data_IF_632141582276
#
_entry.id   IF_632141582276
#
_cell.length_a   1.000
_cell.length_b   1.000
_cell.length_c   1.000
_cell.angle_alpha   90.00
_cell.angle_beta   90.00
_cell.angle_gamma   90.00
#
_symmetry.space_group_name_H-M   'P 1'
#
loop_
_entity.id
_entity.type
_entity.pdbx_description
1 polymer ?
#
# COMPACT_ATOMS: atom_id res chain seq x y z
N UNK A 1 -3.41 -9.64 37.91
CA UNK A 1 -3.08 -8.35 36.47
C UNK A 1 -1.44 -8.93 36.32
N UNK A 2 -0.91 -8.98 35.39
CA UNK A 2 0.13 -9.30 35.06
C UNK A 2 0.36 -8.05 33.77
N UNK A 3 2.05 -7.16 33.35
CA UNK A 3 2.49 -6.93 32.81
C UNK A 3 3.90 -6.94 32.29
N UNK A 4 4.24 -6.88 31.37
CA UNK A 4 5.61 -6.78 30.74
C UNK A 4 6.32 -5.77 30.37
N UNK A 5 7.19 -4.87 30.37
CA UNK A 5 7.73 -3.56 29.85
C UNK A 5 8.23 -3.93 29.04
N UNK A 6 8.84 -4.91 28.05
CA UNK A 6 8.59 -5.34 26.26
C UNK A 6 8.32 -5.34 26.01
N UNK A 7 8.46 -5.59 24.80
CA UNK A 7 7.80 -6.11 23.38
C UNK A 7 7.59 -7.35 23.08
N UNK A 8 6.65 -8.44 23.35
CA UNK A 8 6.86 -9.93 23.73
C UNK A 8 5.95 -10.61 22.48
N UNK A 9 5.82 -9.67 21.13
CA UNK A 9 5.10 -9.91 20.48
C UNK A 9 6.02 -9.52 18.83
N UNK A 10 7.34 -9.04 19.43
CA UNK A 10 8.60 -8.58 18.33
C UNK A 10 9.55 -9.78 18.09
N UNK A 11 9.87 -9.80 16.99
CA UNK A 11 11.01 -11.13 16.60
C UNK A 11 11.89 -11.32 17.20
N UNK A 12 12.83 -10.01 18.24
CA UNK A 12 13.69 -10.01 18.57
C UNK A 12 13.31 -10.34 19.64
N UNK A 13 11.90 -10.53 20.62
CA UNK A 13 12.17 -10.97 21.86
C UNK A 13 11.56 -12.51 21.68
N UNK A 14 13.30 -13.18 21.78
CA UNK A 14 13.29 -14.49 21.92
C UNK A 14 12.34 -15.69 22.41
N UNK A 15 11.62 -15.88 23.35
CA UNK A 15 10.71 -16.72 24.08
C UNK A 15 9.04 -15.92 24.17
N UNK A 16 8.90 -15.07 23.04
CA UNK A 16 7.32 -13.98 23.17
C UNK A 16 6.43 -14.88 23.06
N UNK A 17 6.98 -15.89 22.08
CA UNK A 17 5.33 -17.17 22.02
C UNK A 17 5.16 -17.64 23.35
N UNK A 18 6.10 -17.79 24.26
CA UNK A 18 6.14 -18.95 25.46
C UNK A 18 5.58 -18.12 26.38
N UNK A 19 5.82 -16.52 26.55
CA UNK A 19 5.14 -15.95 27.20
C UNK A 19 3.52 -15.81 27.29
N UNK A 20 3.03 -15.51 25.69
CA UNK A 20 1.90 -15.44 25.16
C UNK A 20 1.03 -16.80 25.20
N UNK A 21 1.76 -17.92 25.33
CA UNK A 21 1.34 -19.25 25.21
C UNK A 21 1.04 -19.41 26.77
N UNK A 22 1.78 -19.04 27.39
CA UNK A 22 1.88 -19.12 29.41
C UNK A 22 0.63 -17.87 29.18
N UNK A 23 0.02 -16.91 29.09
CA UNK A 23 -0.78 -16.22 29.85
C UNK A 23 -2.16 -16.53 28.73
N UNK A 24 -2.28 -17.35 27.98
CA UNK A 24 -3.22 -17.86 27.59
C UNK A 24 -3.80 -18.98 28.12
N UNK A 25 -2.61 -19.65 28.91
CA UNK A 25 -3.30 -20.77 29.64
C UNK A 25 -3.75 -20.59 30.94
N UNK A 26 -2.71 -19.16 31.31
CA UNK A 26 -3.55 -18.73 32.69
C UNK A 26 -5.06 -17.94 32.78
N UNK A 27 -5.18 -17.53 31.21
CA UNK A 27 -6.35 -16.84 31.37
C UNK A 27 -7.86 -17.97 31.03
N UNK A 28 -7.42 -19.27 30.61
CA UNK A 28 -8.33 -20.46 29.87
C UNK A 28 -8.87 -19.56 29.24
N UNK A 29 -8.14 -19.79 27.94
CA UNK A 29 -9.05 -18.99 26.77
C UNK A 29 -8.03 -20.42 25.77
N UNK A 30 -9.92 -20.52 25.26
CA UNK A 30 -9.75 -21.17 24.01
C UNK A 30 -8.89 -20.94 22.74
N UNK A 31 -8.21 -21.24 22.37
CA UNK A 31 -7.21 -21.52 20.95
C UNK A 31 -8.65 -21.82 20.15
N UNK A 32 -9.99 -21.42 19.15
CA UNK A 32 -10.73 -21.71 18.50
C UNK A 32 -10.62 -20.88 17.34
N UNK A 33 -10.01 -19.49 17.60
CA UNK A 33 -9.98 -18.39 16.19
C UNK A 33 -9.34 -18.92 14.97
N UNK A 34 -9.89 -19.12 13.86
CA UNK A 34 -9.49 -19.96 12.81
C UNK A 34 -10.31 -18.71 11.32
N UNK A 35 -9.18 -18.03 10.78
CA UNK A 35 -9.37 -17.28 9.42
C UNK A 35 -10.07 -17.73 8.56
N UNK A 36 -10.49 -19.29 8.11
CA UNK A 36 -10.97 -19.96 7.34
C UNK A 36 -12.42 -20.19 7.62
N UNK A 37 -12.98 -20.01 9.06
CA UNK A 37 -14.36 -19.83 9.34
C UNK A 37 -14.64 -18.46 9.32
N UNK A 38 -13.77 -17.07 9.03
CA UNK A 38 -14.47 -16.00 9.62
C UNK A 38 -14.97 -15.56 7.64
N UNK A 39 -14.71 -16.08 7.01
CA UNK A 39 -15.15 -15.78 6.05
C UNK A 39 -17.18 -16.01 5.58
N UNK A 40 -17.29 -16.58 6.15
CA UNK A 40 -19.10 -16.68 6.17
C UNK A 40 -19.65 -15.58 6.51
N UNK A 41 -19.01 -15.56 7.96
CA UNK A 41 -19.54 -14.56 8.70
C UNK A 41 -19.22 -13.44 8.55
N UNK A 42 -18.15 -12.82 8.05
CA UNK A 42 -17.96 -11.37 7.03
C UNK A 42 -18.87 -10.93 6.13
N UNK A 43 -19.04 -11.67 5.68
CA UNK A 43 -20.02 -12.01 4.26
C UNK A 43 -21.32 -11.86 4.65
N UNK A 44 -22.18 -12.47 5.81
CA UNK A 44 -23.29 -11.91 6.28
C UNK A 44 -23.11 -11.18 7.23
N UNK A 45 -22.21 -10.19 7.89
CA UNK A 45 -22.37 -9.28 8.57
C UNK A 45 -22.63 -7.88 7.53
N UNK A 46 -21.72 -7.79 6.53
CA UNK A 46 -21.47 -7.01 5.48
C UNK A 46 -23.26 -6.84 4.97
N UNK A 47 -23.76 -8.05 4.78
CA UNK A 47 -25.08 -8.22 3.95
C UNK A 47 -26.33 -7.34 5.22
N UNK A 48 -26.17 -8.19 6.34
CA UNK A 48 -27.20 -7.27 7.06
C UNK A 48 -26.58 -5.88 7.60
N UNK A 49 -25.70 -5.29 7.69
CA UNK A 49 -25.36 -4.23 7.69
C UNK A 49 -25.30 -3.11 6.69
N UNK A 50 -25.31 -3.65 5.33
CA UNK A 50 -25.65 -2.84 4.34
C UNK A 50 -26.89 -3.06 3.86
N UNK A 51 -27.44 -4.30 3.59
CA UNK A 51 -29.06 -4.71 3.37
C UNK A 51 -29.46 -3.86 1.37
N UNK A 52 -30.14 -3.50 1.12
CA UNK A 52 -30.05 -3.05 -0.06
C UNK A 52 -29.68 -1.58 -0.88
N UNK A 53 -28.52 -1.10 0.15
CA UNK A 53 -27.62 -0.29 -0.04
C UNK A 53 -26.75 -0.35 -1.16
N UNK A 54 -26.33 0.48 -1.66
CA UNK A 54 -24.74 0.65 -2.23
C UNK A 54 -23.70 1.16 -1.58
N UNK A 55 -22.49 0.15 -1.68
CA UNK A 55 -21.36 0.58 -1.62
C UNK A 55 -20.30 1.15 -2.36
N UNK A 56 -19.46 2.54 -2.29
CA UNK A 56 -18.64 2.74 -2.89
C UNK A 56 -17.48 2.36 -1.95
N UNK A 57 -16.19 1.94 -2.65
CA UNK A 57 -15.32 2.62 -2.10
C UNK A 57 -13.48 2.55 -2.95
N UNK A 58 -12.58 3.51 -2.41
CA UNK A 58 -11.58 3.77 -3.19
C UNK A 58 -10.81 2.75 -3.19
N UNK A 59 -9.85 2.29 -4.15
CA UNK A 59 -9.24 0.89 -4.28
C UNK A 59 -7.96 1.40 -4.50
N UNK A 60 -6.87 0.84 -3.76
CA UNK A 60 -5.17 1.44 -3.94
C UNK A 60 -4.57 0.30 -4.86
N UNK A 61 -5.21 -1.21 -5.15
CA UNK A 61 -4.31 -1.92 -5.80
C UNK A 61 -3.64 -2.98 -4.58
N UNK A 62 -3.59 -2.20 -3.48
CA UNK A 62 -3.00 -3.08 -2.11
C UNK A 62 -3.86 -4.15 -1.73
N UNK A 63 -3.21 -5.33 -1.10
CA UNK A 63 -3.66 -6.33 -0.75
C UNK A 63 -5.44 -6.22 0.51
N UNK A 64 -5.06 -5.36 0.97
CA UNK A 64 -6.19 -4.79 2.41
C UNK A 64 -7.32 -4.12 1.68
N UNK A 65 -6.92 -2.98 0.64
CA UNK A 65 -7.90 -2.70 -0.25
C UNK A 65 -8.96 -3.64 -1.54
N UNK A 66 -7.99 -4.50 -1.69
CA UNK A 66 -8.32 -5.80 -2.85
C UNK A 66 -9.60 -6.65 -2.05
N UNK A 67 -9.04 -7.25 -0.67
CA UNK A 67 -9.32 -8.17 -0.04
C UNK A 67 -10.92 -7.79 0.53
N UNK A 68 -10.68 -6.25 0.90
CA UNK A 68 -11.87 -5.90 1.34
C UNK A 68 -13.17 -5.83 0.39
N UNK A 69 -12.78 -4.97 -0.79
CA UNK A 69 -14.05 -4.79 -1.89
C UNK A 69 -14.38 -6.16 -2.37
N UNK A 70 -13.44 -7.33 -2.39
CA UNK A 70 -13.67 -8.84 -2.94
C UNK A 70 -15.09 -9.59 -1.88
N UNK A 71 -14.91 -9.19 -0.08
CA UNK A 71 -15.84 -9.22 0.60
C UNK A 71 -16.87 -8.42 0.35
N UNK A 72 -16.87 -7.98 0.12
CA UNK A 72 -17.95 -6.81 -0.21
C UNK A 72 -18.72 -7.31 -1.35
N UNK A 73 -18.10 -7.37 -2.16
CA UNK A 73 -18.25 -7.99 -4.01
C UNK A 73 -19.13 -9.28 -3.31
N UNK A 74 -18.59 -10.28 -2.69
CA UNK A 74 -19.42 -11.58 -2.45
C UNK A 74 -20.53 -11.17 -1.63
N UNK A 75 -20.56 -10.33 -0.53
CA UNK A 75 -21.91 -10.24 0.02
C UNK A 75 -23.08 -9.34 -1.00
N UNK A 76 -22.65 -8.39 -1.24
CA UNK A 76 -23.79 -7.46 -1.80
C UNK A 76 -23.89 -7.31 -3.33
N UNK A 77 -22.68 -8.23 -4.30
CA UNK A 77 -22.68 -8.17 -5.62
C UNK A 77 -22.35 -6.98 -6.74
N UNK A 78 -23.30 -6.36 -7.49
CA UNK A 78 -23.32 -5.44 -8.32
C UNK A 78 -23.52 -3.85 -7.61
N UNK A 79 -23.76 -4.50 -6.75
CA UNK A 79 -24.14 -2.85 -5.42
C UNK A 79 -22.87 -2.36 -4.95
N UNK A 80 -21.52 -2.88 -5.41
CA UNK A 80 -20.41 -2.44 -5.09
C UNK A 80 -19.45 -1.44 -5.91
N UNK A 81 -19.44 -0.44 -5.76
CA UNK A 81 -18.64 0.58 -7.00
C UNK A 81 -17.07 0.62 -6.10
N UNK A 82 -16.13 0.10 -6.89
CA UNK A 82 -14.85 0.32 -6.46
C UNK A 82 -14.19 1.25 -7.86
N UNK A 83 -13.69 2.47 -6.95
CA UNK A 83 -12.79 3.73 -7.64
C UNK A 83 -11.40 3.49 -7.58
N UNK A 84 -11.06 3.57 -8.62
CA UNK A 84 -9.10 3.77 -8.38
C UNK A 84 -8.88 4.96 -9.27
N UNK A 85 -8.26 5.80 -8.16
CA UNK A 85 -7.62 7.46 -8.68
C UNK A 85 -6.14 6.84 -9.04
N UNK A 86 -6.13 6.92 -10.61
CA UNK A 86 -4.73 7.44 -11.33
C UNK A 86 -3.97 8.58 -10.50
N UNK A 87 -3.46 8.94 -9.70
CA UNK A 87 -2.77 10.14 -9.85
C UNK A 87 -1.23 10.52 -10.31
N UNK A 88 -1.22 9.91 -11.37
CA UNK A 88 0.17 10.04 -12.25
C UNK A 88 1.38 9.45 -11.13
N UNK A 89 1.46 8.81 -10.04
CA UNK A 89 2.62 9.08 -9.34
C UNK A 89 2.60 7.40 -8.40
N UNK A 90 1.84 6.42 -9.58
CA UNK A 90 2.24 5.20 -9.49
C UNK A 90 3.65 4.22 -10.22
N UNK A 91 3.50 3.58 -9.88
CA UNK A 91 4.82 2.47 -10.90
C UNK A 91 4.29 2.32 -12.27
N UNK A 92 4.98 1.78 -12.79
CA UNK A 92 5.21 1.30 -14.28
C UNK A 92 4.09 0.70 -14.80
N UNK A 93 3.11 0.84 -15.33
CA UNK A 93 1.91 -0.28 -15.58
C UNK A 93 1.08 -0.29 -14.50
N UNK A 94 1.11 0.25 -13.24
CA UNK A 94 0.34 -0.18 -12.33
C UNK A 94 -1.09 -0.08 -12.24
N UNK A 95 -1.27 1.22 -13.21
CA UNK A 95 -3.01 1.46 -13.11
C UNK A 95 -3.54 0.41 -14.21
N UNK A 96 -3.01 0.11 -14.87
CA UNK A 96 -3.41 -1.25 -16.51
C UNK A 96 -3.26 -1.94 -15.51
N UNK A 97 -2.54 -2.82 -14.67
CA UNK A 97 -2.73 -4.14 -13.73
C UNK A 97 -3.37 -4.65 -12.14
N UNK A 98 -3.74 -2.93 -12.42
CA UNK A 98 -4.82 -3.00 -11.40
C UNK A 98 -6.33 -3.09 -11.65
N UNK A 99 -5.87 -2.35 -12.94
CA UNK A 99 -7.48 -2.67 -13.77
C UNK A 99 -7.60 -3.89 -14.55
N UNK A 100 -7.00 -4.95 -15.29
CA UNK A 100 -6.98 -6.40 -15.17
C UNK A 100 -7.23 -7.11 -13.89
N UNK A 101 -6.41 -7.11 -13.29
CA UNK A 101 -6.80 -7.47 -11.95
C UNK A 101 -8.62 -7.79 -11.62
N UNK A 102 -9.41 -6.42 -11.57
CA UNK A 102 -10.34 -5.91 -11.30
C UNK A 102 -11.28 -6.63 -11.79
N UNK A 103 -10.72 -6.78 -13.10
CA UNK A 103 -11.55 -7.06 -14.51
C UNK A 103 -11.75 -8.73 -14.36
N UNK A 104 -10.61 -9.58 -13.91
CA UNK A 104 -10.21 -10.76 -13.47
C UNK A 104 -11.14 -11.47 -12.30
N UNK A 105 -11.07 -10.69 -11.36
CA UNK A 105 -12.11 -10.90 -10.26
C UNK A 105 -13.31 -10.83 -10.66
N UNK A 106 -14.06 -9.76 -11.78
CA UNK A 106 -15.47 -10.13 -12.02
C UNK A 106 -15.13 -8.54 -11.47
N UNK A 107 -15.51 -7.98 -11.17
CA UNK A 107 -16.10 -6.83 -10.69
C UNK A 107 -16.60 -6.03 -11.75
N UNK A 108 -17.89 -5.64 -11.52
CA UNK A 108 -19.17 -5.12 -12.88
C UNK A 108 -18.93 -3.38 -12.74
N UNK A 109 -18.89 -2.84 -11.83
CA UNK A 109 -18.62 -1.82 -11.10
C UNK A 109 -16.99 -1.34 -10.76
N UNK A 110 -16.00 -1.41 -11.40
CA UNK A 110 -14.38 -0.82 -11.42
C UNK A 110 -14.36 0.11 -12.31
N UNK A 111 -14.00 1.81 -11.34
CA UNK A 111 -14.08 2.71 -12.52
C UNK A 111 -12.78 3.39 -11.97
N UNK A 112 -11.70 3.61 -13.40
CA UNK A 112 -10.08 4.53 -13.57
C UNK A 112 -10.48 5.87 -13.38
N UNK A 113 -10.37 6.37 -12.42
CA UNK A 113 -10.02 8.24 -12.47
C UNK A 113 -9.11 8.60 -12.90
N UNK A 114 -8.41 9.34 -14.20
CA UNK A 114 -7.43 9.60 -14.58
C UNK A 114 -7.38 11.32 -13.81
N UNK A 115 -6.43 11.20 -12.50
CA UNK A 115 -6.31 12.60 -12.30
C UNK A 115 -4.83 13.09 -11.83
N UNK A 116 -4.30 12.68 -12.48
CA UNK A 116 -2.46 12.56 -13.07
C UNK A 116 -2.20 14.16 -13.28
N UNK A 117 -2.74 14.80 -14.46
CA UNK A 117 -2.29 16.16 -14.43
C UNK A 117 -2.73 17.43 -13.00
N UNK A 118 -3.74 17.29 -12.53
CA UNK A 118 -3.75 17.52 -11.23
C UNK A 118 -3.10 17.45 -9.98
N UNK A 119 -2.95 16.07 -9.95
CA UNK A 119 -1.99 15.91 -8.97
C UNK A 119 -0.63 16.38 -9.31
N UNK A 120 -0.24 16.13 -10.26
CA UNK A 120 1.10 16.91 -10.69
C UNK A 120 1.10 18.38 -10.82
N UNK A 121 -0.39 19.01 -11.16
CA UNK A 121 -0.15 20.44 -10.94
C UNK A 121 -0.43 20.92 -9.69
N UNK A 122 -0.59 20.42 -8.79
CA UNK A 122 -0.83 20.38 -7.40
C UNK A 122 0.82 20.49 -6.65
N UNK A 123 1.69 19.84 -7.23
CA UNK A 123 2.92 19.21 -6.38
C UNK A 123 3.54 19.55 -7.32
N UNK A 124 3.58 20.50 -8.20
CA UNK A 124 4.89 21.56 -8.82
C UNK A 124 5.28 22.61 -8.02
N UNK A 125 6.58 22.23 -7.78
CA UNK A 125 7.81 22.90 -7.04
C UNK A 125 7.23 22.71 -5.48
N UNK A 126 6.50 21.63 -4.94
CA UNK A 126 6.85 21.23 -3.54
C UNK A 126 7.82 19.88 -3.14
N UNK A 127 8.86 20.57 -2.26
CA UNK A 127 9.75 19.69 -2.09
C UNK A 127 9.71 19.17 -0.44
N UNK A 128 8.74 19.82 0.13
CA UNK A 128 8.82 18.66 1.49
C UNK A 128 7.86 17.54 1.53
N UNK A 129 8.36 16.30 2.07
CA UNK A 129 7.86 15.03 1.75
C UNK A 129 6.13 15.12 2.91
N UNK A 130 6.23 16.05 3.56
CA UNK A 130 5.09 16.55 4.54
C UNK A 130 4.31 16.96 4.00
N UNK A 131 4.77 18.19 3.45
CA UNK A 131 3.66 18.71 2.26
C UNK A 131 2.77 17.94 0.90
N UNK A 132 3.83 17.40 0.82
CA UNK A 132 3.28 16.34 -0.43
C UNK A 132 2.01 15.55 -0.39
N UNK A 133 2.57 14.88 0.83
CA UNK A 133 1.50 14.29 1.31
C UNK A 133 0.00 14.81 2.28
N UNK A 134 0.47 16.27 2.35
CA UNK A 134 -1.03 16.43 2.46
C UNK A 134 -1.80 16.81 1.15
N UNK A 135 -0.99 17.48 0.10
CA UNK A 135 -1.72 17.89 -1.09
C UNK A 135 -1.88 16.69 -1.64
N UNK A 136 -1.14 15.37 -1.78
CA UNK A 136 -1.87 14.32 -2.09
C UNK A 136 -2.80 13.74 -1.01
N UNK A 137 -3.08 13.85 -0.40
CA UNK A 137 -4.05 13.38 0.59
C UNK A 137 -5.68 13.96 0.22
N UNK A 138 -5.66 15.34 0.56
CA UNK A 138 -6.67 16.45 0.44
C UNK A 138 -7.13 16.18 -1.68
N UNK A 139 -6.14 16.62 -2.40
CA UNK A 139 -6.94 16.30 -3.79
C UNK A 139 -7.07 14.85 -3.60
N UNK A 140 -6.83 13.75 -3.05
CA UNK A 140 -7.63 12.35 -3.36
C UNK A 140 -9.25 12.78 -2.79
N UNK A 141 -8.90 12.59 -1.60
CA UNK A 141 -10.80 13.03 -1.12
C UNK A 141 -11.21 13.71 -2.50
N UNK A 142 -10.99 15.19 -2.67
CA UNK A 142 -11.75 16.37 -3.66
C UNK A 142 -12.16 15.05 -4.58
N UNK A 143 -10.94 14.59 -5.55
CA UNK A 143 -11.53 13.60 -6.69
C UNK A 143 -12.78 12.73 -6.10
N UNK A 144 -12.27 12.05 -5.29
CA UNK A 144 -13.17 10.40 -4.52
C UNK A 144 -14.72 11.27 -4.51
N UNK A 145 -14.38 12.28 -3.86
CA UNK A 145 -15.94 13.04 -3.34
C UNK A 145 -16.67 13.43 -4.45
N UNK A 146 -16.13 13.75 -5.86
CA UNK A 146 -16.91 14.31 -7.23
C UNK A 146 -17.36 12.95 -8.13
N UNK A 147 -15.92 11.75 -8.16
CA UNK A 147 -17.31 10.39 -8.24
C UNK A 147 -17.94 10.39 -7.70
N UNK A 148 -17.93 10.32 -6.06
CA UNK A 148 -19.60 9.62 -5.11
C UNK A 148 -20.45 10.38 -5.59
N UNK A 149 -20.64 11.81 -5.85
CA UNK A 149 -21.35 12.81 -6.16
C UNK A 149 -22.23 12.57 -7.82
N UNK A 150 -21.14 11.64 -8.76
CA UNK A 150 -21.70 11.36 -10.01
C UNK A 150 -22.17 10.11 -10.04
N UNK A 151 -21.89 9.36 -9.23
CA UNK A 151 -22.52 7.97 -8.92
C UNK A 151 -23.85 8.28 -8.24
N UNK A 152 -24.06 8.98 -7.55
CA UNK A 152 -25.36 9.37 -6.93
C UNK A 152 -26.31 10.06 -8.23
N UNK A 153 -25.87 11.11 -8.84
CA UNK A 153 -26.67 11.54 -9.68
C UNK A 153 -27.09 11.00 -10.61
N UNK A 154 -26.66 9.30 -10.90
CA UNK A 154 -26.79 8.32 -11.70
C UNK A 154 -28.03 7.61 -11.04
N UNK A 155 -29.02 7.77 -10.21
CA UNK A 155 -29.38 7.14 -9.35
C UNK A 155 -29.17 6.23 -8.60
N UNK A 156 -27.54 6.11 -8.38
CA UNK A 156 -26.81 4.24 -7.34
C UNK A 156 -27.32 4.80 -5.82
N UNK A 157 -27.69 4.74 -4.94
CA UNK A 157 -28.50 4.46 -3.89
C UNK A 157 -26.87 4.50 -2.75
N UNK A 158 -26.00 5.49 -3.05
CA UNK A 158 -25.03 5.29 -2.52
C UNK A 158 -24.99 6.04 -0.87
N UNK A 159 -25.01 4.78 0.22
CA UNK A 159 -25.15 4.78 1.54
C UNK A 159 -23.89 4.82 2.34
N UNK A 160 -22.97 3.95 1.61
CA UNK A 160 -21.74 3.33 2.51
C UNK A 160 -20.12 3.86 1.76
N UNK A 161 -19.59 3.81 2.86
CA UNK A 161 -18.08 4.10 1.95
C UNK A 161 -17.32 2.62 2.79
N UNK A 162 -16.55 1.40 1.63
CA UNK A 162 -16.08 0.91 2.03
C UNK A 162 -14.28 1.53 2.43
N UNK A 163 -13.72 0.42 2.98
CA UNK A 163 -12.43 0.82 3.63
C UNK A 163 -11.56 -0.12 4.26
N UNK A 164 -10.60 -0.79 3.56
CA UNK A 164 -9.85 -1.93 3.74
C UNK A 164 -8.36 -1.69 5.03
N UNK A 165 -9.53 -0.99 6.11
CA UNK A 165 -8.97 -0.64 7.66
C UNK A 165 -8.73 -2.16 7.95
N UNK A 166 -7.66 -2.61 8.58
CA UNK A 166 -6.81 -3.34 9.16
C UNK A 166 -6.77 -3.35 10.86
N UNK A 167 -6.89 -4.55 11.52
CA UNK A 167 -6.29 -4.50 13.32
C UNK A 167 -5.67 -3.26 13.68
N UNK A 168 -4.15 -3.48 13.12
CA UNK A 168 -3.44 -2.34 13.28
C UNK A 168 -3.80 -0.86 13.10
N UNK A 169 -4.28 -0.66 12.05
CA UNK A 169 -4.61 1.17 11.44
C UNK A 169 -5.75 1.39 13.01
N UNK A 170 -7.00 0.24 13.07
CA UNK A 170 -7.44 0.79 14.15
C UNK A 170 -6.74 1.44 15.68
N UNK A 171 -5.82 0.44 16.12
CA UNK A 171 -5.22 0.56 17.14
C UNK A 171 -4.18 1.95 17.22
N UNK A 172 -3.53 1.69 15.94
CA UNK A 172 -2.82 3.54 15.99
C UNK A 172 -3.74 4.89 15.61
N UNK A 173 -5.38 4.51 15.55
CA UNK A 173 -5.74 5.68 15.01
C UNK A 173 -6.50 5.87 16.37
N UNK A 174 -7.05 4.65 17.18
CA UNK A 174 -7.61 4.51 18.71
C UNK A 174 -6.68 6.14 19.76
N UNK A 175 -7.40 7.11 19.45
CA UNK A 175 -6.89 7.88 20.42
C UNK A 175 -5.75 8.18 21.28
N UNK A 176 -4.97 9.11 20.41
CA UNK A 176 -3.03 9.43 21.48
C UNK A 176 -3.48 9.40 22.67
N UNK A 177 -2.75 9.01 23.72
CA UNK A 177 -2.09 9.86 24.66
C UNK A 177 -1.74 11.28 24.65
N UNK A 178 -1.67 12.32 25.13
CA UNK A 178 -1.07 13.67 25.24
C UNK A 178 0.16 13.37 24.63
N UNK A 179 0.90 12.52 24.62
CA UNK A 179 2.42 12.86 24.24
C UNK A 179 2.83 12.02 23.03
N UNK A 180 1.68 11.38 22.15
CA UNK A 180 2.57 10.51 21.10
C UNK A 180 2.16 11.27 20.35
N UNK A 181 3.36 11.85 18.95
CA UNK A 181 3.05 12.21 17.92
C UNK A 181 2.24 11.03 17.15
N UNK A 182 1.31 11.89 16.18
CA UNK A 182 0.08 11.45 15.59
C UNK A 182 1.22 10.77 14.27
N UNK A 183 1.97 9.02 14.49
CA UNK A 183 2.58 8.69 13.25
C UNK A 183 1.85 8.51 12.25
N UNK A 184 0.41 7.97 11.78
CA UNK A 184 -0.26 7.96 11.21
C UNK A 184 -1.51 8.82 10.80
N UNK A 185 -1.44 9.88 10.33
CA UNK A 185 -2.78 9.98 10.04
C UNK A 185 -3.67 9.98 8.80
N UNK A 186 -2.79 9.37 7.51
CA UNK A 186 -3.13 9.14 6.34
C UNK A 186 -3.51 7.95 5.53
N UNK A 187 -3.54 6.72 6.36
CA UNK A 187 -3.81 5.59 5.59
C UNK A 187 -5.59 5.22 5.59
N UNK A 188 -6.29 6.04 6.42
CA UNK A 188 -7.62 6.30 6.30
C UNK A 188 -8.57 7.37 5.86
N UNK A 189 -9.46 7.47 4.51
CA UNK A 189 -9.99 8.89 4.16
C UNK A 189 -10.74 9.02 5.55
N UNK A 190 -9.77 10.15 6.31
CA UNK A 190 -10.73 10.82 7.34
C UNK A 190 -12.13 11.75 6.26
N UNK A 191 -13.45 10.72 6.61
CA UNK A 191 -14.78 11.53 5.30
C UNK A 191 -14.78 12.89 5.90
N UNK A 192 -15.07 13.63 4.77
CA UNK A 192 -15.21 14.91 4.77
C UNK A 192 -16.68 14.83 5.64
N UNK A 193 -16.70 15.50 6.88
CA UNK A 193 -18.48 15.87 7.07
C UNK A 193 -19.54 15.85 6.19
N UNK A 194 -19.19 16.08 5.19
CA UNK A 194 -20.46 16.26 3.97
C UNK A 194 -20.61 15.24 3.62
N UNK A 195 -20.10 14.24 3.33
CA UNK A 195 -20.18 12.89 2.59
C UNK A 195 -21.41 12.06 2.74
N UNK A 196 -21.79 12.26 4.63
CA UNK A 196 -22.88 11.37 4.94
C UNK A 196 -23.04 9.82 4.94
N UNK A 197 -21.67 9.29 4.72
CA UNK A 197 -21.86 7.96 4.44
C UNK A 197 -21.32 7.20 5.75
N UNK A 198 -21.88 5.69 6.01
CA UNK A 198 -21.71 5.06 6.85
C UNK A 198 -20.41 4.51 6.55
N UNK A 199 -19.47 4.14 7.17
CA UNK A 199 -18.79 3.02 6.96
C UNK A 199 -18.44 1.46 7.34
N UNK A 200 -17.80 0.98 6.22
CA UNK A 200 -17.94 -0.86 5.99
C UNK A 200 -16.55 -0.94 5.97
N UNK A 201 -16.14 -1.64 7.39
CA UNK A 201 -14.51 -1.91 7.58
C UNK A 201 -14.25 -3.42 7.86
N UNK A 202 -14.50 -4.40 6.59
CA UNK A 202 -15.09 -5.45 7.20
C UNK A 202 -13.32 -6.60 7.24
N UNK A 203 -11.82 -5.83 7.02
CA UNK A 203 -10.89 -6.37 8.01
C UNK A 203 -10.59 -5.66 9.59
N UNK A 204 -11.47 -4.88 9.91
CA UNK A 204 -10.93 -3.86 10.70
C UNK A 204 -10.63 -4.88 12.30
N UNK A 205 -11.06 -5.87 12.39
CA UNK A 205 -10.16 -6.89 13.29
C UNK A 205 -9.67 -8.42 12.88
N UNK A 206 -8.38 -8.12 11.57
CA UNK A 206 -7.78 -8.68 11.20
C UNK A 206 -6.47 -8.11 11.32
N UNK A 207 -5.45 -9.03 11.45
CA UNK A 207 -4.09 -8.53 10.81
C UNK A 207 -3.43 -9.42 9.63
N UNK A 208 -2.36 -8.31 8.88
CA UNK A 208 -2.21 -8.19 7.52
C UNK A 208 -2.10 -9.48 7.19
N UNK A 209 -1.43 -10.49 7.52
CA UNK A 209 -1.26 -12.15 7.59
C UNK A 209 -2.63 -12.85 7.22
N UNK A 210 -3.46 -12.50 8.19
CA UNK A 210 -5.14 -12.97 8.24
C UNK A 210 -5.51 -12.15 7.15
N UNK A 211 -5.65 -11.39 7.12
CA UNK A 211 -6.06 -10.77 5.61
C UNK A 211 -5.61 -11.71 4.74
N UNK A 212 -4.33 -11.81 4.03
CA UNK A 212 -3.92 -12.35 2.91
C UNK A 212 -4.51 -14.32 2.97
N UNK A 213 -4.23 -14.54 4.46
CA UNK A 213 -5.05 -15.85 4.30
C UNK A 213 -6.31 -16.09 3.63
N UNK A 214 -7.54 -15.08 4.53
CA UNK A 214 -8.70 -14.70 4.08
C UNK A 214 -8.64 -14.50 2.01
N UNK A 215 -8.12 -14.00 1.72
CA UNK A 215 -7.77 -13.92 0.27
C UNK A 215 -7.73 -14.89 -0.27
N UNK A 216 -7.06 -16.02 -0.08
CA UNK A 216 -6.38 -17.07 -0.52
C UNK A 216 -7.74 -17.68 -0.39
N UNK A 217 -8.15 -18.10 0.84
CA UNK A 217 -10.32 -18.65 1.08
C UNK A 217 -10.77 -18.30 0.05
N UNK A 218 -11.26 -16.61 -0.21
CA UNK A 218 -11.73 -16.29 -1.27
C UNK A 218 -11.33 -16.44 -2.86
N UNK A 219 -9.97 -17.17 -2.88
CA UNK A 219 -9.70 -17.63 -4.35
C UNK A 219 -9.12 -16.80 -5.38
N UNK A 220 -8.45 -15.71 -4.09
CA UNK A 220 -7.90 -14.75 -4.91
C UNK A 220 -6.35 -15.23 -5.03
N UNK A 221 -5.85 -14.96 -6.61
CA UNK A 221 -4.64 -15.12 -6.80
C UNK A 221 -3.45 -15.00 -5.78
N UNK A 222 -2.46 -15.89 -5.93
CA UNK A 222 -1.20 -15.45 -4.86
C UNK A 222 -0.70 -14.15 -5.25
N UNK A 223 -0.31 -14.25 -7.15
CA UNK A 223 0.47 -12.81 -7.24
C UNK A 223 -0.31 -11.22 -7.10
N UNK A 224 -1.67 -11.55 -6.57
CA UNK A 224 -2.36 -10.31 -5.84
C UNK A 224 -1.79 -10.23 -4.65
N UNK A 225 -2.12 -11.12 -3.91
CA UNK A 225 -2.02 -10.96 -2.46
C UNK A 225 -0.24 -10.79 -1.66
N UNK A 226 0.40 -11.28 -2.77
CA UNK A 226 2.48 -11.08 -1.72
C UNK A 226 2.61 -10.13 -2.87
N UNK A 227 1.83 -8.99 -2.90
CA UNK A 227 2.70 -7.73 -3.14
C UNK A 227 3.08 -6.95 -2.14
N UNK A 228 4.50 -6.52 -2.54
CA UNK A 228 4.74 -5.21 -1.03
C UNK A 228 3.72 -3.97 -0.93
N UNK A 229 3.60 -3.64 -0.17
CA UNK A 229 3.63 -2.84 0.39
C UNK A 229 3.77 -1.30 -0.58
N UNK A 230 2.98 -0.62 -1.32
CA UNK A 230 3.18 0.82 -2.06
C UNK A 230 2.37 1.77 -1.42
N UNK A 231 2.66 2.56 -0.98
CA UNK A 231 2.28 4.47 -0.01
C UNK A 231 1.64 4.96 -1.02
N UNK A 232 0.75 5.39 0.11
CA UNK A 232 -0.44 6.23 -0.79
C UNK A 232 0.17 7.70 -1.51
N UNK A 233 1.16 7.97 -1.09
CA UNK A 233 1.60 8.88 -1.82
C UNK A 233 2.53 8.58 -2.88
N UNK A 234 2.30 7.53 -3.57
CA UNK A 234 3.31 6.64 -4.53
C UNK A 234 4.92 6.98 -4.59
N UNK A 235 5.26 7.50 -5.49
CA UNK A 235 6.40 8.02 -6.51
C UNK A 235 7.10 9.45 -5.44
N UNK A 236 5.73 10.26 -5.79
CA UNK A 236 6.22 11.33 -5.02
C UNK A 236 7.43 11.38 -3.94
N UNK A 237 6.91 10.73 -2.98
CA UNK A 237 8.25 10.38 -1.74
C UNK A 237 9.15 9.88 -2.03
N UNK A 238 9.22 9.20 -3.01
CA UNK A 238 10.51 8.69 -3.52
C UNK A 238 11.81 9.12 -4.24
N UNK A 239 11.32 10.84 -4.81
CA UNK A 239 11.30 11.90 -5.22
C UNK A 239 11.82 13.37 -4.63
N UNK A 240 13.61 13.01 -4.23
CA UNK A 240 13.66 14.22 -3.16
C UNK A 240 13.85 15.15 -3.70
N UNK A 241 13.49 16.20 -2.93
CA UNK A 241 12.96 17.39 -3.76
C UNK A 241 11.69 17.65 -4.54
N UNK A 242 11.64 18.84 -5.41
CA UNK A 242 10.30 19.01 -6.39
C UNK A 242 10.33 17.70 -7.40
N UNK A 243 8.98 17.29 -8.06
CA UNK A 243 8.53 16.36 -9.16
C UNK A 243 8.37 16.96 -10.28
N UNK A 244 8.88 16.08 -11.36
CA UNK A 244 8.45 16.67 -12.73
C UNK A 244 8.27 15.33 -13.50
N UNK A 245 7.76 15.26 -14.43
CA UNK A 245 7.75 13.86 -15.34
C UNK A 245 8.87 13.42 -15.85
N UNK A 246 10.20 14.15 -15.81
CA UNK A 246 11.41 13.64 -16.73
C UNK A 246 11.69 12.71 -15.38
N UNK A 247 11.53 12.80 -13.91
CA UNK A 247 11.93 12.61 -12.61
C UNK A 247 11.22 11.64 -12.69
N UNK A 248 9.97 11.44 -12.76
CA UNK A 248 8.77 10.35 -12.35
C UNK A 248 8.97 9.36 -13.16
N UNK A 249 9.11 9.26 -14.88
CA UNK A 249 9.94 8.79 -15.79
C UNK A 249 11.19 7.92 -15.59
N UNK A 250 11.78 8.06 -14.97
CA UNK A 250 13.28 7.95 -14.75
C UNK A 250 13.15 6.79 -13.73
N UNK A 251 12.26 7.35 -12.63
CA UNK A 251 12.15 6.67 -11.07
C UNK A 251 11.38 5.60 -11.83
N UNK A 252 10.30 5.63 -12.41
CA UNK A 252 9.71 3.81 -13.05
C UNK A 252 10.31 3.13 -13.43
N UNK A 253 10.72 3.51 -14.92
CA UNK A 253 12.18 2.92 -15.40
C UNK A 253 12.90 2.26 -14.15
N UNK A 254 13.97 3.11 -13.26
CA UNK A 254 14.66 2.22 -12.31
C UNK A 254 13.83 1.67 -11.19
N UNK A 255 12.70 1.79 -10.40
CA UNK A 255 11.97 0.70 -9.75
C UNK A 255 11.86 -0.38 -10.58
N UNK A 256 11.10 -0.23 -11.69
CA UNK A 256 10.62 -1.25 -12.42
C UNK A 256 11.95 -2.85 -12.91
N UNK A 257 13.15 -2.13 -12.98
CA UNK A 257 13.98 -2.59 -13.35
C UNK A 257 14.60 -3.32 -11.83
N UNK A 258 14.44 -2.87 -10.71
CA UNK A 258 14.77 -3.56 -9.44
C UNK A 258 13.96 -4.62 -8.96
N UNK A 259 12.54 -4.37 -9.22
CA UNK A 259 11.39 -4.84 -8.83
C UNK A 259 11.18 -6.15 -9.27
N UNK A 260 11.67 -6.16 -10.75
CA UNK A 260 11.58 -7.40 -11.35
C UNK A 260 12.95 -8.71 -11.73
N UNK A 261 14.23 -8.02 -11.31
CA UNK A 261 15.42 -8.48 -10.55
C UNK A 261 14.89 -9.10 -9.51
N UNK A 262 14.25 -8.58 -8.75
CA UNK A 262 14.34 -9.45 -7.73
C UNK A 262 13.36 -10.40 -7.29
N UNK A 263 12.09 -10.31 -8.17
CA UNK A 263 11.38 -11.20 -9.00
C UNK A 263 11.93 -12.56 -9.10
N UNK A 264 13.04 -12.03 -10.84
CA UNK A 264 13.36 -13.32 -11.33
C UNK A 264 14.72 -13.88 -10.09
N UNK A 265 14.87 -13.34 -9.69
CA UNK A 265 15.98 -13.97 -8.06
C UNK A 265 15.43 -14.62 -7.38
N UNK A 266 14.60 -14.28 -6.84
CA UNK A 266 13.28 -15.25 -5.83
C UNK A 266 13.66 -14.47 -4.91
N UNK A 267 14.20 -13.45 -4.84
CA UNK A 267 14.70 -12.00 -3.23
C UNK A 267 13.37 -11.46 -3.12
N UNK A 268 12.46 -10.90 -4.21
CA UNK A 268 11.13 -10.27 -4.00
C UNK A 268 10.49 -11.45 -3.32
N UNK A 269 10.42 -12.49 -2.65
CA UNK A 269 9.62 -13.24 -1.41
C UNK A 269 10.47 -13.25 0.05
N UNK A 270 11.74 -12.96 -0.48
CA UNK A 270 12.67 -12.82 0.89
C UNK A 270 12.53 -11.44 1.68
N UNK A 271 12.16 -10.28 0.62
CA UNK A 271 12.03 -8.71 1.33
C UNK A 271 10.56 -8.18 1.57
N UNK A 272 10.38 -7.69 2.68
CA UNK A 272 9.30 -6.79 2.73
C UNK A 272 8.90 -5.89 2.20
N UNK A 273 9.51 -4.69 1.47
CA UNK A 273 9.76 -3.64 0.45
C UNK A 273 10.71 -3.59 0.09
N UNK A 274 10.78 -3.36 -1.04
CA UNK A 274 12.00 -2.61 -2.22
C UNK A 274 11.04 -1.69 -2.76
N UNK A 275 12.31 -0.79 -3.23
CA UNK A 275 11.73 0.51 -3.65
C UNK A 275 12.76 1.16 -4.00
N UNK A 276 13.41 2.32 -5.82
CA UNK A 276 14.12 2.59 -6.12
C UNK A 276 13.77 4.00 -5.26
N UNK A 277 14.75 5.19 -4.80
CA UNK A 277 14.42 6.51 -4.70
C UNK A 277 15.30 7.86 -5.68
N UNK A 278 14.95 8.70 -6.03
CA UNK A 278 15.85 9.33 -6.93
C UNK A 278 15.95 10.42 -6.27
N UNK A 279 17.17 10.92 -6.14
CA UNK A 279 18.34 11.87 -5.81
C UNK A 279 18.64 13.17 -6.12
N UNK A 280 17.56 13.47 -6.64
CA UNK A 280 18.02 14.31 -7.53
C UNK A 280 19.70 15.57 -7.41
N UNK A 281 20.42 15.07 -7.09
CA UNK A 281 21.90 15.29 -7.93
C UNK A 281 22.63 14.55 -8.15
N UNK A 282 23.77 16.28 -9.46
CA UNK A 282 24.00 15.36 -10.53
C UNK A 282 25.33 15.05 -10.20
N UNK A 283 26.09 14.03 -10.56
CA UNK A 283 27.08 13.37 -10.24
C UNK A 283 27.99 13.33 -11.52
N UNK A 284 29.24 12.73 -11.40
CA UNK A 284 30.06 12.87 -12.47
C UNK A 284 29.95 11.21 -12.81
N UNK A 285 29.87 10.51 -14.01
CA UNK A 285 29.82 9.69 -14.69
C UNK A 285 30.48 9.43 -15.27
N UNK A 286 31.61 8.42 -16.27
CA UNK A 286 32.08 8.13 -17.49
C UNK A 286 31.07 6.72 -18.01
N UNK A 287 30.69 7.62 -19.64
CA UNK A 287 30.29 6.37 -20.17
C UNK A 287 30.77 6.82 -21.56
N UNK A 288 31.36 5.57 -21.97
CA UNK A 288 32.60 5.63 -23.03
C UNK A 288 33.96 6.66 -22.91
N UNK A 289 33.60 7.18 -24.01
CA UNK A 289 34.73 8.39 -23.76
C UNK A 289 34.82 9.42 -23.41
N UNK A 290 33.42 10.25 -22.70
CA UNK A 290 32.42 11.32 -22.31
C UNK A 290 32.01 11.75 -21.20
N UNK A 291 32.19 12.58 -20.77
CA UNK A 291 31.59 12.67 -18.92
C UNK A 291 30.40 12.97 -19.18
N UNK A 292 29.51 12.18 -18.19
CA UNK A 292 28.17 12.69 -17.72
C UNK A 292 27.84 13.14 -16.64
N UNK A 293 26.66 14.36 -16.74
CA UNK A 293 26.33 14.82 -15.39
C UNK A 293 24.86 14.79 -15.17
N UNK A 294 24.53 13.18 -14.46
CA UNK A 294 23.33 12.84 -14.48
C UNK A 294 23.15 12.31 -13.11
N UNK A 295 21.76 11.67 -12.57
CA UNK A 295 21.03 11.66 -11.04
C UNK A 295 21.54 10.63 -10.99
N UNK A 296 21.19 10.30 -9.11
CA UNK A 296 22.03 9.53 -8.72
C UNK A 296 20.25 8.15 -8.18
N UNK A 297 20.24 7.11 -8.39
CA UNK A 297 19.38 5.93 -8.01
C UNK A 297 19.78 5.41 -6.75
N UNK A 298 19.03 6.08 -5.64
CA UNK A 298 19.32 4.88 -3.90
C UNK A 298 18.30 3.74 -3.92
N UNK A 299 18.89 2.55 -3.99
CA UNK A 299 17.96 0.90 -4.06
C UNK A 299 17.63 0.87 -2.39
N UNK A 300 16.56 0.93 -1.40
CA UNK A 300 16.24 -0.27 -0.56
C UNK A 300 15.93 -1.02 -0.58
N UNK A 301 16.03 -2.18 -0.02
CA UNK A 301 15.34 -3.52 0.59
C UNK A 301 15.19 -3.54 1.46
N UNK A 302 14.10 -3.82 2.98
CA UNK A 302 14.15 -4.05 3.84
C UNK A 302 13.60 -5.52 4.19
N UNK A 303 13.82 -6.02 5.41
CA UNK A 303 13.35 -7.46 5.47
C UNK A 303 12.45 -6.75 6.93
N UNK A 304 11.24 -7.45 6.99
CA UNK A 304 10.44 -7.33 8.78
C UNK A 304 10.03 -9.12 8.57
N UNK A 305 9.54 -9.44 9.56
CA UNK A 305 8.81 -10.42 10.24
C UNK A 305 7.63 -9.98 10.71
N UNK A 306 7.61 -8.60 11.59
CA UNK A 306 6.33 -8.28 12.33
C UNK A 306 6.18 -6.94 12.15
N UNK A 307 6.65 -6.21 10.73
CA UNK A 307 6.25 -4.87 10.66
C UNK A 307 6.68 -3.81 11.74
N UNK A 308 7.16 -4.24 12.97
CA UNK A 308 7.62 -3.51 13.53
C UNK A 308 9.19 -3.05 13.73
N UNK A 309 9.36 -4.07 13.78
CA UNK A 309 11.42 -4.25 13.49
C UNK A 309 11.61 -4.41 11.76
N UNK A 310 12.21 -3.62 11.29
CA UNK A 310 13.18 -3.89 9.78
C UNK A 310 14.83 -3.82 9.73
N UNK A 311 15.37 -4.54 8.83
CA UNK A 311 16.69 -4.47 8.82
C UNK A 311 16.71 -4.63 7.00
N UNK A 312 17.49 -4.02 6.36
CA UNK A 312 17.83 -3.88 5.51
C UNK A 312 18.15 -5.26 4.93
N UNK A 313 17.81 -5.26 3.59
CA UNK A 313 17.74 -6.56 3.21
C UNK A 313 19.28 -7.13 2.55
N UNK A 314 19.70 -8.14 2.67
CA UNK A 314 21.35 -8.59 2.46
C UNK A 314 21.40 -9.23 1.04
N UNK A 315 20.94 -8.49 0.18
CA UNK A 315 20.59 -9.03 -1.15
C UNK A 315 22.32 -9.63 -1.41
N UNK A 316 22.18 -10.52 -2.63
CA UNK A 316 23.66 -11.03 -3.05
C UNK A 316 24.33 -10.14 -3.82
N UNK A 317 25.43 -9.63 -4.22
CA UNK A 317 26.27 -8.99 -4.89
C UNK A 317 26.64 -8.80 -6.02
N UNK A 318 26.37 -10.28 -6.55
CA UNK A 318 26.25 -10.53 -8.32
C UNK A 318 24.54 -9.69 -8.39
N UNK A 319 23.65 -10.14 -7.78
CA UNK A 319 22.08 -9.68 -7.85
C UNK A 319 22.53 -7.94 -8.24
N UNK A 320 23.32 -7.09 -6.89
CA UNK A 320 23.29 -5.77 -6.80
C UNK A 320 23.78 -5.18 -7.91
N UNK A 321 25.02 -6.16 -8.76
CA UNK A 321 25.59 -5.47 -9.57
C UNK A 321 24.89 -5.91 -10.78
N UNK A 322 24.14 -6.82 -10.70
CA UNK A 322 23.31 -6.58 -12.11
C UNK A 322 22.34 -5.77 -12.30
N UNK A 323 21.66 -5.53 -11.61
CA UNK A 323 20.59 -4.21 -11.07
C UNK A 323 21.31 -2.93 -11.62
N UNK A 324 22.17 -2.75 -10.43
CA UNK A 324 23.42 -1.70 -11.27
C UNK A 324 23.39 -1.15 -12.59
N UNK A 325 23.79 -2.38 -12.60
CA UNK A 325 24.38 -2.31 -14.59
C UNK A 325 23.10 -2.18 -15.79
N UNK A 326 22.11 -2.69 -15.31
CA UNK A 326 21.20 -2.77 -16.68
C UNK A 326 20.34 -1.10 -15.80
N UNK A 327 20.41 -0.46 -14.70
CA UNK A 327 19.59 0.77 -14.52
C UNK A 327 20.44 1.95 -15.17
N UNK A 328 21.61 1.96 -14.81
CA UNK A 328 23.22 2.58 -15.58
C UNK A 328 22.62 2.45 -17.23
N UNK A 329 22.33 1.25 -17.89
CA UNK A 329 22.69 1.33 -19.37
C UNK A 329 21.41 1.53 -19.95
N UNK A 330 20.27 0.86 -19.48
CA UNK A 330 18.44 1.04 -19.99
C UNK A 330 17.88 2.31 -19.09
N UNK A 331 18.16 3.28 -18.12
CA UNK A 331 17.53 4.30 -17.88
C UNK A 331 18.61 5.63 -18.08
N UNK A 332 17.84 6.31 -19.19
CA UNK A 332 18.74 7.73 -19.39
C UNK A 332 18.69 8.51 -18.51
N UNK A 333 19.42 9.28 -18.25
CA UNK A 333 19.27 10.56 -16.60
C UNK A 333 19.57 10.03 -15.72
N UNK A 334 20.74 8.81 -15.57
CA UNK A 334 21.49 7.78 -13.82
C UNK A 334 22.51 7.05 -14.60
N UNK A 335 23.39 7.91 -13.91
CA UNK A 335 24.90 7.26 -13.97
C UNK A 335 25.78 6.91 -12.31
N UNK A 336 24.61 6.97 -11.72
CA UNK A 336 25.12 6.42 -9.75
C UNK A 336 24.00 5.47 -9.49
N UNK A 337 24.32 4.42 -9.12
CA UNK A 337 23.16 3.08 -8.24
C UNK A 337 24.25 3.26 -6.70
N UNK A 338 23.31 3.59 -5.38
CA UNK A 338 23.80 3.48 -4.49
C UNK A 338 22.54 1.83 -4.21
N UNK A 339 23.09 1.49 -2.80
CA UNK A 339 22.10 0.80 -2.17
C UNK A 339 22.07 1.09 -0.74
N UNK A 340 20.85 1.59 -0.01
CA UNK A 340 21.03 2.02 1.53
C UNK A 340 20.62 0.67 2.47
N UNK A 341 21.99 0.80 2.99
CA UNK A 341 21.79 -0.44 4.10
C UNK A 341 21.88 0.24 5.51
N UNK A 342 20.66 1.30 6.04
CA UNK A 342 20.34 1.52 6.50
C UNK A 342 19.04 0.59 7.57
N UNK A 343 19.05 0.30 9.01
CA UNK A 343 17.75 -0.33 9.82
C UNK A 343 16.81 0.51 10.21
#
# INVERSE_FOLDING_TARGET
>A
IYSVLFHPEVHHTKHGMEIFENFINLCDIKKDWKVEEQKDRLIDEIKTLVGEESVVMGVSGGVDSLVGSFLIERAIGKRVFCVYVDTGLMRKDETQFVKEMYDELGFDNFEVVDASSLFLGKLKGVTDPEEKRKIIGHTFIEVFEKEVEKLKEQNFHIKFLGQGTIYPDRIESAAPSKTADKIKSHHNLTLPEKMSLKLVEPLSDLYKDEVRLLGKELGIKKEFLDRHPFPGPGLAIRILGDIDEEKLVILREADDIFISELKSSGEYKNTWQALAALIPVKTVGVMGDHRTYEYMIALRAVTSMDAMTADWAKLPNDLLQRISNRIINEVKGINRVTYDITS
#
